data_IF_007620585936
#
_entry.id   IF_007620585936
#
_cell.length_a   1.000
_cell.length_b   1.000
_cell.length_c   1.000
_cell.angle_alpha   90.00
_cell.angle_beta   90.00
_cell.angle_gamma   90.00
#
_symmetry.space_group_name_H-M   'P 1'
#
loop_
_entity.id
_entity.type
_entity.pdbx_description
1 polymer ?
#
# COMPACT_ATOMS: atom_id res chain seq x y z
N UNK A 1 29.84 6.04 -10.53
CA UNK A 1 29.70 7.42 -10.32
C UNK A 1 28.42 7.64 -9.05
N UNK A 2 28.92 8.41 -8.13
CA UNK A 2 28.04 8.29 -7.58
C UNK A 2 26.85 9.76 -7.69
N UNK A 3 25.61 9.55 -7.68
CA UNK A 3 24.70 10.58 -7.76
C UNK A 3 24.21 11.80 -7.00
N UNK A 4 24.76 12.85 -7.99
CA UNK A 4 24.50 13.74 -7.04
C UNK A 4 23.11 13.76 -6.60
N UNK A 5 21.87 13.44 -6.58
CA UNK A 5 20.73 13.36 -5.39
C UNK A 5 21.00 13.13 -4.06
N UNK A 6 22.14 11.86 -3.67
CA UNK A 6 22.67 11.66 -2.42
C UNK A 6 22.93 12.73 -1.50
N UNK A 7 22.97 14.35 -2.29
CA UNK A 7 23.47 15.56 -1.45
C UNK A 7 22.64 16.02 -1.71
N UNK A 8 21.46 16.15 -2.13
CA UNK A 8 20.53 17.17 -2.25
C UNK A 8 19.05 16.99 -2.08
N UNK A 9 18.49 17.35 -0.51
CA UNK A 9 16.64 16.84 -0.58
C UNK A 9 15.91 16.99 -1.21
N UNK A 10 15.67 18.24 -2.45
CA UNK A 10 14.91 18.41 -3.10
C UNK A 10 14.98 17.49 -4.23
N UNK A 11 16.51 16.64 -4.64
CA UNK A 11 17.06 16.03 -5.82
C UNK A 11 16.47 14.50 -5.59
N UNK A 12 16.77 14.06 -3.95
CA UNK A 12 16.36 13.06 -3.44
C UNK A 12 14.75 12.60 -3.38
N UNK A 13 14.08 13.71 -2.86
CA UNK A 13 12.56 14.24 -2.77
C UNK A 13 11.55 13.77 -3.98
N UNK A 14 12.46 14.43 -5.84
CA UNK A 14 11.82 14.00 -6.68
C UNK A 14 12.01 12.63 -6.99
N UNK A 15 13.30 12.13 -6.94
CA UNK A 15 13.99 10.86 -7.36
C UNK A 15 12.91 9.71 -6.30
N UNK A 16 12.50 9.32 -5.02
CA UNK A 16 11.32 8.84 -4.56
C UNK A 16 10.00 9.13 -5.13
N UNK A 17 9.42 10.36 -5.65
CA UNK A 17 8.52 10.61 -6.54
C UNK A 17 8.21 9.68 -7.55
N UNK A 18 9.48 10.06 -8.47
CA UNK A 18 9.66 9.04 -9.84
C UNK A 18 9.47 7.71 -9.22
N UNK A 19 10.33 7.00 -8.34
CA UNK A 19 10.16 5.48 -8.28
C UNK A 19 8.60 5.53 -7.59
N UNK A 20 7.48 5.92 -7.09
CA UNK A 20 6.50 5.56 -6.67
C UNK A 20 5.36 6.38 -7.87
N UNK A 21 5.91 6.81 -8.67
CA UNK A 21 5.35 6.91 -9.66
C UNK A 21 5.08 6.01 -10.70
N UNK A 22 6.43 5.21 -10.77
CA UNK A 22 7.04 4.10 -12.13
C UNK A 22 6.20 2.97 -11.12
N UNK A 23 6.23 2.70 -9.79
CA UNK A 23 5.76 1.28 -9.62
C UNK A 23 4.22 1.58 -9.56
N UNK A 24 3.97 2.38 -9.67
CA UNK A 24 2.01 2.51 -9.95
C UNK A 24 1.69 1.86 -11.28
N UNK A 25 2.86 1.79 -12.23
CA UNK A 25 2.59 1.09 -13.61
C UNK A 25 3.09 0.03 -13.85
N UNK A 26 4.63 0.01 -13.37
CA UNK A 26 5.05 -1.35 -13.68
C UNK A 26 5.15 -2.10 -12.32
N UNK A 27 4.12 -3.35 -12.69
CA UNK A 27 4.00 -4.49 -12.09
C UNK A 27 5.82 -5.14 -11.08
N UNK A 28 6.72 -4.85 -11.85
CA UNK A 28 7.96 -5.60 -11.05
C UNK A 28 8.42 -4.82 -10.25
N UNK A 29 8.20 -3.36 -9.86
CA UNK A 29 8.81 -2.40 -9.54
C UNK A 29 8.75 -3.31 -7.89
N UNK A 30 10.16 -2.81 -7.12
CA UNK A 30 10.37 -2.94 -6.09
C UNK A 30 9.09 -1.81 -5.04
N UNK A 31 8.84 -1.28 -5.54
CA UNK A 31 8.27 0.34 -4.95
C UNK A 31 6.61 -0.37 -5.08
N UNK A 32 6.41 -1.07 -5.71
CA UNK A 32 4.80 -1.11 -6.16
C UNK A 32 4.75 -2.16 -4.73
N UNK A 33 4.71 -2.64 -4.17
CA UNK A 33 4.55 -3.88 -3.14
C UNK A 33 5.51 -3.33 -1.48
N UNK A 34 4.97 -2.02 -0.99
CA UNK A 34 5.57 -1.85 0.67
C UNK A 34 4.98 -2.60 1.16
N UNK A 35 5.67 -2.51 2.84
CA UNK A 35 4.90 -2.94 4.09
C UNK A 35 4.09 -1.60 4.38
N UNK A 36 2.89 -2.23 4.94
CA UNK A 36 2.25 -1.20 5.79
C UNK A 36 1.81 -2.03 7.38
N UNK A 37 2.34 -0.92 8.01
CA UNK A 37 2.61 -0.70 9.35
C UNK A 37 1.39 -0.20 9.95
N UNK A 38 0.47 -0.81 10.95
CA UNK A 38 -0.68 0.45 11.54
C UNK A 38 -0.88 -0.59 12.73
N UNK A 39 -2.03 0.33 13.63
CA UNK A 39 -2.01 -1.01 15.09
C UNK A 39 -1.52 0.29 16.28
N UNK A 40 -1.59 -0.26 17.21
CA UNK A 40 -1.50 0.49 18.51
C UNK A 40 -0.28 0.11 19.30
N UNK A 41 0.31 0.33 20.31
CA UNK A 41 1.28 0.09 21.11
C UNK A 41 1.42 -1.39 21.39
N UNK A 42 0.71 -1.99 21.62
CA UNK A 42 0.51 -3.44 21.87
C UNK A 42 -0.29 -4.70 21.28
N UNK A 43 -0.24 -3.91 19.54
CA UNK A 43 -0.94 -4.63 18.68
C UNK A 43 -0.70 -3.88 17.59
N UNK A 44 0.61 -4.01 17.19
CA UNK A 44 0.89 -3.32 16.03
C UNK A 44 1.11 -4.84 14.76
N UNK A 45 0.82 -4.33 13.71
CA UNK A 45 0.72 -4.91 12.28
C UNK A 45 1.26 -4.63 10.90
N UNK A 46 1.95 -5.72 10.28
CA UNK A 46 2.66 -5.16 9.37
C UNK A 46 2.18 -6.32 7.79
N UNK A 47 1.80 -5.80 7.02
CA UNK A 47 1.51 -6.36 5.69
C UNK A 47 1.95 -5.51 4.36
N UNK A 48 2.18 -6.26 3.24
CA UNK A 48 2.41 -5.90 2.04
C UNK A 48 1.03 -5.37 1.31
N UNK A 49 0.99 -4.19 1.32
CA UNK A 49 -0.21 -3.75 0.01
C UNK A 49 0.33 -3.57 -1.29
N UNK A 50 -0.43 -3.06 -2.42
CA UNK A 50 0.21 -2.87 -3.56
C UNK A 50 -0.75 -1.24 -3.60
N UNK A 51 0.94 -0.75 -4.09
CA UNK A 51 0.43 0.88 -4.19
C UNK A 51 -0.42 0.95 -6.02
N UNK A 52 -1.38 1.59 -5.97
CA UNK A 52 -2.24 2.22 -6.69
C UNK A 52 -2.42 3.46 -7.51
N UNK A 53 -2.09 4.11 -6.42
CA UNK A 53 -2.09 5.69 -7.04
C UNK A 53 -0.94 6.42 -6.30
N UNK A 54 -0.08 7.16 -6.74
CA UNK A 54 0.78 8.14 -6.19
C UNK A 54 0.19 9.58 -7.24
N UNK A 55 0.59 11.10 -5.82
CA UNK A 55 0.54 12.09 -6.32
C UNK A 55 1.04 12.87 -5.34
N UNK A 56 1.83 13.53 -6.44
CA UNK A 56 3.05 14.19 -5.47
C UNK A 56 2.61 15.65 -5.09
N UNK A 57 1.36 16.28 -5.59
CA UNK A 57 1.33 17.42 -5.50
C UNK A 57 0.30 17.42 -4.44
N UNK A 58 -0.26 16.57 -4.19
CA UNK A 58 -1.21 16.38 -2.98
C UNK A 58 -0.73 15.35 -1.78
N UNK A 59 0.72 15.22 -2.22
CA UNK A 59 0.82 14.38 -1.01
C UNK A 59 0.18 12.92 -0.88
N UNK A 60 -0.17 12.19 -1.79
CA UNK A 60 -0.77 11.42 -1.34
C UNK A 60 -0.58 10.22 -1.91
N UNK A 61 -0.69 8.83 -1.63
CA UNK A 61 -1.03 7.54 -2.25
C UNK A 61 -2.31 6.86 -1.89
N UNK A 62 -2.34 5.85 -2.82
CA UNK A 62 -3.54 5.19 -2.57
C UNK A 62 -3.27 3.48 -2.78
N UNK A 63 -3.97 2.46 -1.87
CA UNK A 63 -3.92 0.77 -2.14
C UNK A 63 -5.59 1.06 -1.85
N UNK A 64 -5.33 -0.64 -2.16
CA UNK A 64 -7.08 -1.00 -1.95
C UNK A 64 -6.76 -2.01 -0.71
N UNK A 65 -7.77 -1.77 -0.17
CA UNK A 65 -8.08 -3.08 1.04
C UNK A 65 -9.97 -3.53 0.92
N UNK A 66 -9.72 -4.92 1.38
CA UNK A 66 -11.25 -5.35 1.97
C UNK A 66 -11.35 -4.54 3.28
N UNK A 67 -13.04 -3.79 3.46
CA UNK A 67 -13.26 -3.47 4.62
C UNK A 67 -13.24 -4.28 5.72
N UNK A 68 -13.52 -5.67 5.14
CA UNK A 68 -12.76 -6.87 6.65
C UNK A 68 -11.62 -6.93 6.95
N UNK A 69 -10.87 -6.13 6.73
CA UNK A 69 -9.49 -6.76 7.27
C UNK A 69 -9.36 -6.01 8.45
N UNK A 70 -8.62 -6.67 9.28
CA UNK A 70 -8.25 -6.31 10.80
C UNK A 70 -7.55 -5.13 10.68
N UNK A 71 -6.28 -4.75 9.62
CA UNK A 71 -6.15 -3.19 9.09
C UNK A 71 -7.25 -1.96 9.61
N UNK A 72 -8.39 -2.48 9.39
CA UNK A 72 -9.88 -1.45 8.81
C UNK A 72 -9.96 -1.11 10.30
N UNK A 73 -9.81 -2.06 11.19
CA UNK A 73 -10.59 -1.53 12.78
C UNK A 73 -9.68 -1.19 13.63
N UNK A 74 -8.20 -1.37 13.03
CA UNK A 74 -6.87 -0.61 14.01
C UNK A 74 -6.52 0.73 13.02
N UNK A 75 -7.09 1.09 12.27
CA UNK A 75 -7.05 2.49 11.61
C UNK A 75 -8.15 3.21 12.09
N UNK A 76 -9.40 2.75 12.46
CA UNK A 76 -10.65 3.52 13.54
C UNK A 76 -10.32 4.20 14.48
N UNK A 77 -8.86 3.28 15.21
CA UNK A 77 -8.97 3.36 16.34
C UNK A 77 -7.76 4.20 16.27
N UNK A 78 -6.64 4.20 15.43
CA UNK A 78 -5.59 4.99 15.11
C UNK A 78 -5.12 5.46 13.42
N UNK A 79 -4.98 6.30 13.19
CA UNK A 79 -5.23 6.33 11.78
C UNK A 79 -3.75 6.91 11.43
N UNK A 80 -3.14 6.77 12.32
CA UNK A 80 -1.05 7.09 11.99
C UNK A 80 -0.66 5.90 11.65
N UNK A 81 0.22 5.50 10.22
CA UNK A 81 0.42 4.61 9.90
C UNK A 81 2.05 4.54 9.48
N UNK A 82 2.71 3.47 9.26
CA UNK A 82 3.85 3.63 8.22
C UNK A 82 3.59 2.92 6.98
N UNK A 83 4.77 3.22 6.12
CA UNK A 83 5.05 2.76 5.19
C UNK A 83 6.07 2.15 4.74
N UNK A 84 6.68 1.19 4.46
CA UNK A 84 8.67 1.18 4.47
C UNK A 84 8.37 0.79 3.07
N UNK A 85 9.56 0.84 2.25
CA UNK A 85 9.74 1.01 0.62
C UNK A 85 11.11 0.10 0.87
N UNK A 86 11.36 -0.76 -0.21
CA UNK A 86 12.96 -0.73 -0.34
C UNK A 86 12.81 -1.68 -1.93
N UNK A 87 13.99 -0.86 -2.47
CA UNK A 87 15.05 -1.19 -3.79
C UNK A 87 16.08 -1.69 -3.47
N UNK A 88 16.30 -3.15 -3.29
CA UNK A 88 17.41 -3.89 -3.24
C UNK A 88 18.71 -3.20 -4.65
N UNK A 89 18.29 -2.56 -5.85
CA UNK A 89 19.13 -2.71 -6.79
C UNK A 89 19.69 -1.11 -6.66
N UNK A 90 18.80 -0.06 -6.50
CA UNK A 90 18.84 1.19 -6.05
C UNK A 90 19.64 1.16 -4.60
N UNK A 91 19.35 0.17 -3.80
CA UNK A 91 20.06 0.00 -2.49
C UNK A 91 19.19 1.73 -1.65
N UNK A 92 18.14 2.02 -2.21
CA UNK A 92 17.04 3.00 -1.52
C UNK A 92 16.16 2.05 -0.44
N UNK A 93 15.63 2.91 0.90
CA UNK A 93 15.02 2.35 1.38
C UNK A 93 14.36 4.10 2.19
N UNK A 94 12.85 3.74 1.74
CA UNK A 94 12.11 4.73 1.97
C UNK A 94 11.46 4.51 3.22
N UNK A 95 11.16 5.30 4.35
CA UNK A 95 10.34 4.89 5.35
C UNK A 95 9.35 6.36 5.47
N UNK A 96 7.64 6.10 5.64
CA UNK A 96 7.20 7.52 5.00
C UNK A 96 6.34 6.99 6.73
N UNK A 97 5.31 8.16 7.85
CA UNK A 97 4.86 8.13 8.46
C UNK A 97 4.12 9.05 7.64
N UNK A 98 2.54 7.87 7.77
CA UNK A 98 1.55 8.54 6.98
C UNK A 98 0.10 8.92 8.27
N UNK A 99 -0.72 9.43 7.33
CA UNK A 99 -2.20 9.34 7.72
C UNK A 99 -3.01 8.91 7.03
N UNK A 100 -3.76 8.20 7.27
CA UNK A 100 -4.87 7.33 6.94
C UNK A 100 -6.76 7.73 6.65
N UNK A 101 -7.01 7.67 5.44
CA UNK A 101 -8.19 8.10 5.43
C UNK A 101 -9.19 6.59 4.59
N UNK A 102 -9.95 5.64 5.03
CA UNK A 102 -10.63 5.05 4.67
C UNK A 102 -11.67 5.39 3.88
N UNK A 103 -11.39 4.97 2.52
CA UNK A 103 -12.78 5.14 1.70
C UNK A 103 -13.92 4.28 1.62
N UNK A 104 -15.13 4.30 1.54
CA UNK A 104 -15.74 3.02 1.58
C UNK A 104 -17.12 3.45 0.75
N UNK A 105 -17.77 2.35 0.03
CA UNK A 105 -18.96 2.70 -1.22
C UNK A 105 -19.41 4.68 -1.18
N UNK A 106 -17.75 5.21 -1.91
CA UNK A 106 -17.72 6.76 -2.33
C UNK A 106 -17.60 6.39 -3.46
N UNK A 107 -17.48 7.68 -4.26
CA UNK A 107 -17.24 7.74 -5.79
C UNK A 107 -15.61 7.68 -5.88
N UNK A 108 -14.45 7.44 -4.93
CA UNK A 108 -13.47 7.50 -4.57
C UNK A 108 -12.83 5.88 -5.12
N UNK A 109 -14.20 5.05 -4.55
CA UNK A 109 -14.08 3.46 -4.34
C UNK A 109 -14.34 3.22 -5.48
N UNK A 110 -15.30 4.02 -6.01
CA UNK A 110 -16.15 3.59 -7.64
C UNK A 110 -15.26 3.44 -8.69
N UNK A 111 -14.58 5.14 -8.35
CA UNK A 111 -13.49 4.84 -9.76
C UNK A 111 -12.32 3.91 -9.40
N UNK A 112 -12.08 3.33 -8.21
CA UNK A 112 -10.30 2.94 -8.28
C UNK A 112 -10.95 1.30 -8.97
N UNK A 113 -12.24 1.05 -8.22
CA UNK A 113 -12.75 -0.58 -8.77
C UNK A 113 -12.88 -0.61 -10.06
N UNK A 114 -13.42 0.62 -10.92
CA UNK A 114 -13.57 0.45 -12.14
C UNK A 114 -12.11 0.98 -13.19
N UNK A 115 -11.25 0.92 -12.97
CA UNK A 115 -10.10 0.87 -13.34
C UNK A 115 -9.64 -0.38 -12.90
N UNK A 116 -9.52 -1.32 -11.61
CA UNK A 116 -8.79 -2.48 -11.35
C UNK A 116 -9.44 -3.15 -12.82
N UNK A 117 -7.73 -3.88 -12.80
CA UNK A 117 -8.20 -5.30 -13.75
C UNK A 117 -8.83 -6.55 -13.10
N UNK A 118 -9.67 -6.90 -14.36
CA UNK A 118 -10.19 -8.14 -13.57
C UNK A 118 -9.56 -9.24 -12.66
N UNK A 119 -8.36 -9.73 -13.02
CA UNK A 119 -7.78 -10.57 -12.55
C UNK A 119 -7.50 -9.99 -10.68
N UNK A 120 -7.04 -8.72 -10.80
CA UNK A 120 -6.98 -7.97 -9.67
C UNK A 120 -8.09 -7.84 -8.53
N UNK A 121 -9.31 -7.70 -9.21
CA UNK A 121 -10.39 -7.98 -8.69
C UNK A 121 -10.93 -9.59 -7.84
N UNK A 122 -10.35 -10.32 -8.59
CA UNK A 122 -10.97 -12.14 -8.05
C UNK A 122 -10.39 -11.94 -6.85
N UNK A 123 -9.03 -11.15 -6.04
CA UNK A 123 -8.51 -11.28 -4.85
C UNK A 123 -9.62 -10.78 -3.69
N UNK A 124 -10.85 -10.41 -4.34
CA UNK A 124 -11.23 -9.63 -3.41
C UNK A 124 -13.00 -10.65 -3.19
N UNK A 125 -12.89 -11.83 -3.75
CA UNK A 125 -14.27 -12.87 -3.76
C UNK A 125 -13.57 -14.11 -2.89
N UNK A 126 -13.52 -13.52 -1.73
CA UNK A 126 -13.64 -14.53 -0.74
C UNK A 126 -13.99 -14.28 0.58
N UNK A 127 -14.63 -15.37 1.09
CA UNK A 127 -15.73 -15.62 1.82
C UNK A 127 -15.25 -15.04 3.14
N UNK A 128 -14.07 -15.08 3.97
CA UNK A 128 -13.45 -14.55 4.80
C UNK A 128 -12.80 -13.23 4.76
N UNK A 129 -12.54 -12.09 5.55
CA UNK A 129 -11.60 -11.24 5.63
C UNK A 129 -10.37 -11.55 5.32
N UNK A 130 -9.09 -10.64 5.21
CA UNK A 130 -7.65 -11.21 4.74
C UNK A 130 -7.41 -11.34 6.39
N UNK A 131 -6.11 -12.30 6.81
CA UNK A 131 -6.20 -12.23 8.05
C UNK A 131 -7.25 -13.21 8.84
N UNK A 132 -7.90 -13.58 8.39
CA UNK A 132 -9.18 -14.35 9.06
C UNK A 132 -8.34 -15.87 9.46
N UNK A 133 -8.38 -16.42 11.04
CA UNK A 133 -7.85 -17.69 10.73
C UNK A 133 -8.84 -18.61 10.28
N UNK A 134 -8.35 -19.94 10.14
CA UNK A 134 -8.51 -21.47 9.37
C UNK A 134 -7.61 -22.48 10.19
N UNK A 135 -9.15 -23.32 10.62
CA UNK A 135 -8.57 -24.77 10.69
C UNK A 135 -7.40 -25.72 9.89
N UNK A 136 -7.54 -25.07 8.54
CA UNK A 136 -7.22 -25.77 7.81
C UNK A 136 -6.47 -24.73 6.40
N UNK A 137 -5.22 -25.03 6.20
CA UNK A 137 -4.48 -24.02 5.11
C UNK A 137 -5.50 -23.70 4.02
N UNK A 138 -5.99 -22.85 3.35
CA UNK A 138 -7.01 -22.40 2.34
C UNK A 138 -6.51 -20.98 1.87
N UNK A 139 -6.88 -20.43 0.11
CA UNK A 139 -7.23 -19.41 -0.22
C UNK A 139 -8.20 -18.74 -0.01
N UNK A 140 -9.33 -19.14 1.20
CA UNK A 140 -10.55 -18.56 0.90
C UNK A 140 -11.02 -18.53 -0.82
N UNK A 141 -10.49 -18.51 -1.70
CA UNK A 141 -11.26 -18.10 -2.88
C UNK A 141 -11.89 -19.72 -3.43
N UNK A 142 -13.29 -19.07 -4.26
CA UNK A 142 -14.45 -19.73 -4.43
C UNK A 142 -13.91 -20.58 -5.71
N UNK A 143 -14.14 -22.13 -6.32
CA UNK A 143 -13.91 -22.41 -7.11
C UNK A 143 -13.97 -21.87 -8.55
#
# INVERSE_FOLDING_TARGET
>A
MQVAYYEDFTEIKKKIWSMLDNAVKDRGSPFRIPVFICGNQNDLDGRIVVLRKSDQSNSLLQYHSDIRSDKIEKLKVNKNAAMLFYDKEEKIQVRLKVECVVNHENEITKESWSKTQHISRKCYLVDNGPGTESDIPTSGLKP
#
